data_IF_580887157254
#
_entry.id   IF_580887157254
#
_cell.length_a   1.000
_cell.length_b   1.000
_cell.length_c   1.000
_cell.angle_alpha   90.00
_cell.angle_beta   90.00
_cell.angle_gamma   90.00
#
_symmetry.space_group_name_H-M   'P 1'
#
loop_
_entity.id
_entity.type
_entity.pdbx_description
1 polymer ?
#
# COMPACT_ATOMS: atom_id res chain seq x y z
N UNK A 1 12.82 0.24 20.77
CA UNK A 1 13.96 -0.39 21.20
C UNK A 1 14.66 -0.86 19.67
N UNK A 2 13.90 -1.76 19.01
CA UNK A 2 14.44 -2.16 17.78
C UNK A 2 14.54 -1.35 16.69
N UNK A 3 13.86 -0.36 16.17
CA UNK A 3 13.68 0.58 15.57
C UNK A 3 14.86 2.08 15.50
N UNK A 4 14.72 1.74 16.76
CA UNK A 4 15.49 3.03 17.37
C UNK A 4 17.02 2.51 17.12
N UNK A 5 17.47 1.28 17.57
CA UNK A 5 18.67 0.50 17.51
C UNK A 5 19.41 0.73 15.99
N UNK A 6 18.61 0.31 14.98
CA UNK A 6 18.92 0.80 13.58
C UNK A 6 19.37 2.11 13.11
N UNK A 7 18.44 3.07 13.91
CA UNK A 7 18.50 4.56 13.53
C UNK A 7 17.19 5.08 13.00
N UNK A 8 16.23 4.38 13.08
CA UNK A 8 14.94 3.72 11.81
C UNK A 8 14.26 5.12 13.16
N UNK A 9 12.57 5.37 12.46
CA UNK A 9 11.56 6.27 12.58
C UNK A 9 10.17 5.45 12.68
N UNK A 10 9.19 4.99 13.19
CA UNK A 10 8.20 4.39 13.34
C UNK A 10 7.43 5.51 12.56
N UNK A 11 6.74 5.26 11.43
CA UNK A 11 5.41 5.68 10.89
C UNK A 11 4.08 5.51 11.72
N UNK A 12 3.82 6.32 12.63
CA UNK A 12 2.11 5.88 13.48
C UNK A 12 1.44 6.13 12.85
N UNK A 13 1.17 7.26 12.05
CA UNK A 13 -0.36 7.83 12.05
C UNK A 13 -0.52 6.66 10.23
N UNK A 14 -1.53 6.46 9.62
CA UNK A 14 -1.88 6.56 8.28
C UNK A 14 -1.37 7.53 7.46
N UNK A 15 -1.82 8.61 7.34
CA UNK A 15 -1.73 9.69 6.88
C UNK A 15 -0.23 10.02 6.10
N UNK A 16 0.54 9.34 6.82
CA UNK A 16 1.76 9.44 6.67
C UNK A 16 2.82 8.26 6.33
N UNK A 17 1.69 7.18 5.74
CA UNK A 17 1.86 5.89 5.59
C UNK A 17 2.68 5.96 4.28
N UNK A 18 2.74 6.83 3.42
CA UNK A 18 3.05 7.08 2.37
C UNK A 18 4.80 7.21 2.50
N UNK A 19 4.78 7.92 3.59
CA UNK A 19 6.42 8.02 3.37
C UNK A 19 7.42 7.08 3.79
N UNK A 20 6.82 5.96 4.27
CA UNK A 20 7.30 4.39 5.04
C UNK A 20 8.43 3.84 3.90
N UNK A 21 9.25 3.99 4.02
CA UNK A 21 10.87 3.18 3.32
C UNK A 21 10.81 1.68 3.72
N UNK A 22 10.15 1.07 4.51
CA UNK A 22 10.40 -0.26 5.01
C UNK A 22 8.99 -0.84 5.76
N UNK A 23 8.47 -1.71 5.34
CA UNK A 23 7.01 -2.45 6.08
C UNK A 23 7.75 -3.84 6.38
N UNK A 24 7.51 -3.34 7.83
CA UNK A 24 7.47 -5.16 8.36
C UNK A 24 5.73 -5.78 8.15
N UNK A 25 5.23 -6.29 7.72
CA UNK A 25 4.37 -6.91 6.98
C UNK A 25 4.60 -8.35 7.40
N UNK A 26 3.91 -8.43 8.74
CA UNK A 26 3.79 -10.00 9.17
C UNK A 26 4.65 -10.32 10.76
N UNK A 27 4.28 -11.11 11.43
CA UNK A 27 5.10 -11.89 12.42
C UNK A 27 5.50 -13.25 12.37
N UNK A 28 5.09 -13.51 11.41
CA UNK A 28 5.52 -15.18 10.55
C UNK A 28 4.73 -16.21 11.07
N UNK A 29 4.02 -15.62 11.62
CA UNK A 29 2.81 -16.28 12.21
C UNK A 29 1.38 -16.58 11.83
N UNK A 30 1.20 -15.38 11.67
CA UNK A 30 -0.39 -15.05 10.93
C UNK A 30 -0.04 -14.60 9.51
N UNK A 31 -1.41 -14.62 8.51
CA UNK A 31 -0.95 -14.57 6.96
C UNK A 31 -1.50 -13.14 6.97
N UNK A 32 -0.41 -12.59 5.53
CA UNK A 32 -0.71 -10.67 5.57
C UNK A 32 -2.27 -10.72 5.73
N UNK A 33 -2.44 -9.08 5.55
CA UNK A 33 -4.00 -8.89 6.03
C UNK A 33 -3.44 -7.49 5.09
N UNK A 34 -4.54 -7.37 4.44
CA UNK A 34 -5.07 -6.43 3.89
C UNK A 34 -5.08 -4.63 4.39
N UNK A 35 -4.50 -4.09 5.39
CA UNK A 35 -4.79 -2.93 6.43
C UNK A 35 -4.52 -1.82 4.86
N UNK A 36 -5.28 -0.90 5.49
CA UNK A 36 -5.20 0.41 4.91
C UNK A 36 -3.33 0.86 4.70
N UNK A 37 -2.89 1.06 5.64
CA UNK A 37 -1.20 1.14 6.21
C UNK A 37 -0.60 0.11 5.01
N UNK A 38 -0.80 -0.90 4.55
CA UNK A 38 -0.44 -1.62 3.86
C UNK A 38 -0.30 -1.43 2.86
N UNK A 39 -1.67 -1.26 2.04
CA UNK A 39 -1.99 -1.27 1.10
C UNK A 39 -1.81 0.34 0.67
N UNK A 40 -1.45 1.44 1.26
CA UNK A 40 -0.48 2.76 1.17
C UNK A 40 0.88 2.40 0.80
N UNK A 41 1.36 1.54 1.26
CA UNK A 41 2.75 1.79 1.73
C UNK A 41 3.40 0.31 0.36
N UNK A 42 2.85 -0.27 0.30
CA UNK A 42 2.91 -1.03 -1.42
C UNK A 42 2.87 -0.67 -2.56
N UNK A 43 1.93 0.42 -2.49
CA UNK A 43 2.27 1.33 -3.74
C UNK A 43 3.11 2.32 -3.68
N UNK A 44 3.86 2.37 -2.52
CA UNK A 44 5.29 3.51 -1.99
C UNK A 44 6.52 2.66 -2.10
N UNK A 45 6.82 1.72 -1.74
CA UNK A 45 7.96 0.60 -1.47
C UNK A 45 8.14 -0.27 -1.83
N UNK A 46 9.10 -1.05 -2.52
CA UNK A 46 9.31 -2.32 -2.48
C UNK A 46 9.54 -3.41 -1.16
N UNK A 47 10.21 -2.91 -0.23
CA UNK A 47 10.84 -3.21 1.19
C UNK A 47 9.46 -3.52 1.79
N UNK A 48 8.71 -5.12 1.45
CA UNK A 48 7.50 -5.62 2.00
C UNK A 48 8.21 -6.58 2.89
N UNK A 49 8.99 -6.39 3.73
CA UNK A 49 9.54 -7.11 4.86
C UNK A 49 8.61 -8.16 5.94
N UNK A 50 9.85 -9.10 6.51
CA UNK A 50 9.41 -10.19 7.69
C UNK A 50 9.70 -9.49 8.95
N UNK A 51 9.68 -9.65 10.03
CA UNK A 51 9.88 -9.26 11.18
C UNK A 51 11.35 -9.84 11.18
N UNK A 52 11.75 -10.69 10.76
CA UNK A 52 13.22 -11.28 11.00
C UNK A 52 14.48 -10.23 10.45
N UNK A 53 14.06 -9.22 9.33
CA UNK A 53 15.00 -8.10 9.18
C UNK A 53 15.10 -7.19 10.19
N UNK A 54 13.81 -6.72 10.75
CA UNK A 54 14.43 -5.67 11.73
C UNK A 54 15.00 -6.01 13.05
N UNK A 55 14.71 -7.86 13.57
CA UNK A 55 15.28 -8.47 14.40
C UNK A 55 17.18 -8.14 13.89
N UNK A 56 17.12 -8.79 12.99
CA UNK A 56 18.45 -8.94 12.44
C UNK A 56 19.43 -8.14 12.48
N UNK A 57 18.79 -6.64 11.88
CA UNK A 57 19.01 -5.46 11.71
C UNK A 57 19.39 -5.16 12.82
N UNK A 58 19.14 -4.77 13.95
CA UNK A 58 19.15 -4.65 15.37
C UNK A 58 20.11 -5.14 16.14
N UNK A 59 20.18 -6.20 15.96
CA UNK A 59 21.52 -7.16 16.42
C UNK A 59 22.76 -6.31 16.00
N UNK A 60 22.59 -6.20 14.34
CA UNK A 60 23.94 -5.37 13.60
C UNK A 60 23.86 -4.11 13.70
N UNK A 61 23.14 -3.66 14.75
CA UNK A 61 22.85 -1.75 15.47
C UNK A 61 22.89 -1.00 13.51
N UNK A 62 22.33 -1.64 12.79
CA UNK A 62 22.09 -1.13 11.31
C UNK A 62 20.86 -1.57 10.54
N UNK A 63 20.79 -1.09 9.68
CA UNK A 63 19.56 -1.27 8.37
C UNK A 63 20.74 -2.63 7.76
N UNK A 64 20.00 -4.03 7.59
CA UNK A 64 20.36 -5.06 6.37
C UNK A 64 19.91 -4.58 5.35
N UNK A 65 20.40 -5.42 4.65
CA UNK A 65 19.84 -5.62 2.96
C UNK A 65 18.63 -6.12 3.08
N UNK A 66 17.87 -5.88 2.17
CA UNK A 66 16.31 -6.09 2.53
C UNK A 66 15.87 -7.69 1.58
N UNK A 67 16.71 -8.11 0.71
CA UNK A 67 16.33 -8.62 -0.71
C UNK A 67 16.19 -10.23 -0.11
N UNK A 68 17.16 -10.69 1.26
CA UNK A 68 16.60 -12.06 1.84
C UNK A 68 15.16 -12.07 2.67
N UNK A 69 14.97 -11.33 2.97
CA UNK A 69 14.02 -10.54 3.96
C UNK A 69 12.52 -10.23 3.37
N UNK A 70 12.33 -10.01 2.57
CA UNK A 70 11.50 -10.24 1.62
C UNK A 70 10.03 -11.04 1.81
N UNK A 71 8.85 -10.41 2.14
CA UNK A 71 7.90 -11.49 2.40
C UNK A 71 7.00 -11.36 1.61
N UNK A 72 7.68 -13.20 0.73
CA UNK A 72 7.76 -14.35 -0.29
C UNK A 72 6.99 -14.80 0.06
N UNK A 73 6.08 -15.54 -0.45
CA UNK A 73 5.31 -16.97 -0.07
C UNK A 73 4.57 -17.19 0.86
N UNK A 74 3.61 -15.98 1.18
CA UNK A 74 2.67 -16.06 2.12
C UNK A 74 1.57 -17.23 1.75
N UNK A 75 1.62 -18.06 1.34
CA UNK A 75 0.73 -19.32 0.75
C UNK A 75 -0.60 -19.13 1.29
N UNK A 76 -0.75 -18.27 2.36
CA UNK A 76 -2.14 -18.34 2.99
C UNK A 76 -2.92 -17.13 2.82
N UNK A 77 -1.88 -15.80 2.87
CA UNK A 77 -2.06 -14.64 2.27
C UNK A 77 -2.36 -14.41 0.42
N UNK A 78 -1.83 -15.37 -0.25
CA UNK A 78 -1.51 -15.20 -1.42
C UNK A 78 -2.69 -16.33 -2.34
N UNK A 79 -2.98 -17.07 -1.48
CA UNK A 79 -4.38 -18.16 -1.81
C UNK A 79 -5.49 -17.06 -1.73
N UNK A 80 -5.89 -16.89 0.01
CA UNK A 80 -6.67 -15.91 0.07
C UNK A 80 -7.24 -14.74 -0.66
N UNK A 81 -6.52 -13.79 -1.28
CA UNK A 81 -6.23 -12.79 -1.85
C UNK A 81 -6.38 -13.25 -3.82
N UNK A 82 -5.74 -14.31 -4.04
CA UNK A 82 -5.53 -14.64 -5.64
C UNK A 82 -4.59 -13.46 -5.76
N UNK A 83 -3.19 -13.51 -5.33
CA UNK A 83 -2.19 -12.97 -5.84
C UNK A 83 -0.58 -13.61 -5.68
N UNK A 84 0.44 -13.21 -6.45
CA UNK A 84 1.75 -13.31 -6.30
C UNK A 84 2.36 -12.23 -5.17
N UNK A 85 2.96 -12.31 -4.79
CA UNK A 85 3.37 -11.08 -3.50
C UNK A 85 5.06 -11.09 -4.28
N UNK A 86 5.51 -12.06 -5.36
CA UNK A 86 6.83 -11.48 -6.26
C UNK A 86 5.95 -10.59 -7.50
N UNK A 87 5.69 -10.79 -7.74
CA UNK A 87 5.00 -10.19 -9.14
C UNK A 87 4.02 -8.70 -8.85
N UNK A 88 3.64 -9.00 -7.60
CA UNK A 88 3.20 -7.30 -7.02
C UNK A 88 4.45 -6.82 -6.65
N UNK A 89 5.47 -7.02 -6.39
CA UNK A 89 6.76 -6.37 -5.59
C UNK A 89 7.49 -5.73 -7.29
N UNK A 90 7.61 -6.54 -8.03
CA UNK A 90 8.15 -6.10 -9.65
C UNK A 90 7.80 -5.19 -10.58
N UNK A 91 6.29 -5.96 -10.45
CA UNK A 91 5.04 -5.18 -11.16
C UNK A 91 5.06 -3.61 -10.46
N UNK A 92 4.90 -3.66 -8.94
CA UNK A 92 4.59 -2.46 -8.52
C UNK A 92 5.88 -1.25 -8.50
N UNK A 93 7.23 -2.25 -8.46
CA UNK A 93 8.34 -0.64 -8.84
C UNK A 93 7.91 -0.73 -10.32
N UNK A 94 7.70 -1.17 -11.76
CA UNK A 94 8.16 -1.11 -12.51
C UNK A 94 6.54 0.07 -13.02
N UNK A 95 5.39 0.04 -12.25
CA UNK A 95 4.69 1.31 -12.70
C UNK A 95 5.12 1.90 -12.09
N UNK A 96 5.25 2.35 -10.67
CA UNK A 96 5.70 3.44 -10.02
C UNK A 96 7.25 4.36 -10.85
N UNK A 97 7.82 3.53 -11.40
CA UNK A 97 8.73 4.20 -12.30
C UNK A 97 8.54 4.80 -13.29
N UNK A 98 7.49 4.27 -14.49
CA UNK A 98 7.23 4.27 -15.91
C UNK A 98 5.51 4.96 -15.86
N UNK A 99 5.27 5.26 -14.85
CA UNK A 99 3.61 5.48 -15.07
C UNK A 99 3.59 6.69 -13.82
N UNK A 100 4.36 6.60 -12.70
CA UNK A 100 3.81 7.16 -11.44
C UNK A 100 2.72 6.54 -10.67
N UNK A 101 2.84 5.28 -10.61
CA UNK A 101 1.96 4.32 -9.86
C UNK A 101 0.65 3.36 -11.13
N UNK A 102 -0.16 2.67 -10.01
CA UNK A 102 -0.77 1.65 -10.86
C UNK A 102 -2.00 2.39 -11.59
N UNK A 103 -2.85 3.52 -10.62
CA UNK A 103 -3.74 4.10 -10.86
C UNK A 103 -3.49 5.58 -11.43
N UNK A 104 -2.20 5.82 -12.12
CA UNK A 104 -1.75 6.82 -12.78
C UNK A 104 -2.47 7.20 -14.08
N UNK A 105 -3.42 8.51 -13.75
CA UNK A 105 -4.26 8.98 -14.90
C UNK A 105 -5.84 8.70 -14.58
N UNK A 106 -5.61 8.32 -13.52
CA UNK A 106 -7.35 7.47 -13.27
C UNK A 106 -7.41 8.12 -12.10
N UNK A 107 -9.01 8.78 -12.32
CA UNK A 107 -9.60 9.42 -10.64
C UNK A 107 -10.79 8.27 -10.50
N UNK A 108 -11.00 8.61 -9.09
CA UNK A 108 -11.54 7.33 -8.00
C UNK A 108 -12.98 7.95 -7.60
N UNK A 109 -14.15 7.28 -7.26
CA UNK A 109 -15.00 7.94 -6.65
C UNK A 109 -15.55 6.95 -6.11
N UNK A 110 -15.73 6.66 -4.68
CA UNK A 110 -16.14 6.10 -3.71
C UNK A 110 -18.00 6.68 -3.03
N UNK A 111 -18.77 5.36 -3.99
CA UNK A 111 -20.48 6.21 -3.39
C UNK A 111 -20.49 5.90 -1.80
N UNK A 112 -21.12 6.51 -1.19
CA UNK A 112 -21.78 6.63 0.05
C UNK A 112 -22.21 5.19 0.16
N UNK A 113 -21.83 4.28 1.67
CA UNK A 113 -22.04 3.01 1.83
C UNK A 113 -21.25 2.38 1.05
N UNK A 114 -20.29 2.16 -0.07
CA UNK A 114 -19.32 1.55 -0.22
C UNK A 114 -18.74 -0.11 0.40
N UNK A 115 -18.85 -1.41 -0.08
CA UNK A 115 -18.93 -2.56 0.62
C UNK A 115 -19.42 -2.68 1.80
N UNK A 116 -20.89 -2.26 1.56
CA UNK A 116 -22.25 -1.91 2.71
C UNK A 116 -21.29 -1.70 4.26
N UNK A 117 -20.63 -0.85 4.43
CA UNK A 117 -20.07 0.41 5.28
C UNK A 117 -18.85 -0.83 5.84
N UNK A 118 -18.47 -1.68 5.52
CA UNK A 118 -17.38 -2.75 5.47
C UNK A 118 -15.72 -2.26 5.02
N UNK A 119 -15.77 -1.43 4.22
CA UNK A 119 -15.17 -0.98 3.58
C UNK A 119 -14.29 0.12 4.68
N UNK A 120 -12.73 0.59 4.52
CA UNK A 120 -12.34 1.27 5.69
C UNK A 120 -12.73 2.66 5.44
N UNK A 121 -12.69 3.60 6.06
CA UNK A 121 -13.11 4.77 6.40
C UNK A 121 -13.04 5.60 5.05
N UNK A 122 -13.47 6.35 4.20
CA UNK A 122 -13.19 7.14 2.80
C UNK A 122 -11.90 7.78 3.14
N UNK A 123 -11.66 8.20 4.05
CA UNK A 123 -9.91 9.16 4.17
C UNK A 123 -8.78 8.13 3.71
N UNK A 124 -9.13 7.01 4.29
CA UNK A 124 -7.95 5.54 4.21
C UNK A 124 -8.00 5.30 3.12
N UNK A 125 -9.34 5.38 1.98
CA UNK A 125 -9.66 4.73 0.61
C UNK A 125 -9.12 5.62 -0.09
N UNK A 126 -9.04 7.49 0.44
CA UNK A 126 -8.52 8.26 -0.82
C UNK A 126 -6.58 8.24 -0.18
N UNK A 127 -6.39 8.10 0.53
CA UNK A 127 -5.14 7.75 0.79
C UNK A 127 -4.24 6.45 -0.08
N UNK A 128 -4.96 5.41 0.07
CA UNK A 128 -4.82 4.54 -1.38
C UNK A 128 -4.79 4.59 -2.49
N UNK A 129 -5.63 5.66 -2.85
CA UNK A 129 -6.15 6.32 -4.25
C UNK A 129 -4.58 6.96 -4.96
N UNK A 130 -4.58 8.08 -3.86
CA UNK A 130 -3.52 8.75 -3.87
C UNK A 130 -1.98 8.28 -3.87
N UNK A 131 -2.11 7.12 -2.77
CA UNK A 131 -0.51 6.33 -2.86
C UNK A 131 -0.22 5.49 -4.38
N UNK A 132 -1.37 5.11 -4.69
CA UNK A 132 -1.28 4.30 -5.95
C UNK A 132 -1.12 5.28 -7.15
N UNK A 133 -1.15 6.61 -6.90
CA UNK A 133 -0.63 8.00 -8.18
C UNK A 133 -1.98 8.05 -8.95
N UNK A 134 -3.21 7.79 -8.03
CA UNK A 134 -4.50 8.23 -8.75
C UNK A 134 -5.09 9.27 -7.79
N UNK A 135 -6.31 10.17 -8.81
CA UNK A 135 -7.06 11.30 -8.11
C UNK A 135 -8.24 10.74 -7.17
N UNK A 136 -8.38 10.82 -5.95
CA UNK A 136 -9.52 10.61 -5.65
C UNK A 136 -10.29 11.90 -5.63
N UNK A 137 -11.84 11.44 -6.18
CA UNK A 137 -13.07 12.36 -6.82
C UNK A 137 -14.12 12.71 -4.98
N UNK A 138 -14.23 13.77 -4.68
CA UNK A 138 -15.72 13.85 -3.72
C UNK A 138 -16.99 14.17 -4.56
N UNK A 139 -17.42 14.33 -5.41
CA UNK A 139 -18.24 14.22 -6.48
C UNK A 139 -18.15 13.87 -7.61
N UNK A 140 -19.41 13.37 -8.39
CA UNK A 140 -19.43 13.25 -9.63
C UNK A 140 -20.16 14.06 -10.83
N UNK A 141 -20.53 15.30 -10.11
CA UNK A 141 -20.89 17.05 -10.68
C UNK A 141 -20.14 17.08 -11.75
N UNK A 142 -20.74 17.49 -12.69
CA UNK A 142 -20.38 18.24 -14.33
C UNK A 142 -19.04 18.85 -14.00
N UNK A 143 -18.83 19.96 -13.19
CA UNK A 143 -18.08 20.76 -12.74
C UNK A 143 -16.43 20.34 -11.72
N UNK A 144 -16.43 19.12 -11.10
CA UNK A 144 -15.81 17.80 -10.48
C UNK A 144 -15.13 17.38 -11.79
N UNK A 145 -15.95 17.15 -12.51
CA UNK A 145 -15.26 16.04 -13.58
C UNK A 145 -15.42 16.37 -14.99
N UNK A 146 -15.31 17.82 -15.38
CA UNK A 146 -15.72 18.54 -16.26
C UNK A 146 -14.01 18.42 -17.28
N UNK A 147 -12.93 18.50 -16.53
CA UNK A 147 -11.68 18.37 -17.37
C UNK A 147 -10.97 16.87 -17.24
N UNK A 148 -11.80 15.71 -16.83
CA UNK A 148 -11.52 14.80 -16.56
C UNK A 148 -12.32 13.97 -17.85
N UNK A 149 -11.20 12.70 -18.26
CA UNK A 149 -11.70 11.64 -19.53
C UNK A 149 -12.65 10.79 -18.68
N UNK A 150 -13.84 10.83 -18.94
CA UNK A 150 -15.14 9.60 -18.27
C UNK A 150 -14.48 8.36 -18.43
N UNK A 151 -13.90 7.92 -19.43
CA UNK A 151 -13.01 6.61 -19.49
C UNK A 151 -12.27 6.30 -18.62
N UNK A 152 -11.53 7.32 -17.95
CA UNK A 152 -10.70 7.47 -16.85
C UNK A 152 -10.91 7.85 -15.47
N UNK A 153 -12.06 7.62 -15.24
CA UNK A 153 -13.21 7.74 -13.95
C UNK A 153 -13.36 6.24 -13.59
N UNK A 154 -13.56 5.71 -12.27
CA UNK A 154 -13.49 4.32 -11.49
C UNK A 154 -14.35 4.94 -10.99
N UNK A 155 -15.95 4.64 -10.83
CA UNK A 155 -16.66 4.37 -9.58
C UNK A 155 -17.06 3.43 -8.94
N UNK A 156 -16.51 3.23 -7.60
CA UNK A 156 -16.44 2.23 -6.65
C UNK A 156 -18.15 2.06 -5.79
N UNK A 157 -18.86 1.11 -6.42
CA UNK A 157 -19.80 1.53 -5.54
C UNK A 157 -20.18 -0.36 -4.88
N UNK A 158 -21.33 -0.18 -3.68
CA UNK A 158 -21.30 -1.56 -3.00
C UNK A 158 -22.16 -2.66 -3.83
#
# INVERSE_FOLDING_TARGET
KMVEAIGAALVENVDEASSATHVIAGDGRTPLRRTPKLMICICCTSNILNMKWLIDSAKEHRPLDCGKYLLLDDKGAERTYSFCMRDTLLNGNAVRRDRGGLLAGWSVFFTKGVAGNKAPPIHELELIVVAAGGKSLKSLSVGATKAIDPAKILVITS
#
